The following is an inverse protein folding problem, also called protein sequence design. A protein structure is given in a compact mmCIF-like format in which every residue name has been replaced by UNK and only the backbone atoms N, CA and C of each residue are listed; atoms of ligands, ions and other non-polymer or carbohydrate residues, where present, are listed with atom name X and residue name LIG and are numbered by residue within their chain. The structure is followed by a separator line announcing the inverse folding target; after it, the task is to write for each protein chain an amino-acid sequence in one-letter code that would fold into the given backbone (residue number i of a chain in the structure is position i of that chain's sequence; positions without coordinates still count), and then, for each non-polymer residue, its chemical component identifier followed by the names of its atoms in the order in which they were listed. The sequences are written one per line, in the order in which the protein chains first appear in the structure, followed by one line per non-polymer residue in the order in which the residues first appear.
data_IF_030630452363
#
_entry.id   IF_030630452363
#
_cell.length_a   1.000
_cell.length_b   1.000
_cell.length_c   1.000
_cell.angle_alpha   90.00
_cell.angle_beta   90.00
_cell.angle_gamma   90.00
#
_symmetry.space_group_name_H-M   'P 1'
#
loop_
_entity.id
_entity.type
_entity.pdbx_description
1 polymer ?
#
# COMPACT_ATOMS: atom_id res chain seq x y z
N UNK A 1 -35.44 67.97 -0.01
CA UNK A 1 -34.45 67.75 1.04
C UNK A 1 -35.16 67.20 2.26
N UNK A 2 -34.90 66.06 3.30
CA UNK A 2 -34.60 65.76 4.37
C UNK A 2 -34.31 64.52 4.69
N UNK A 3 -32.67 65.23 5.03
CA UNK A 3 -31.95 63.69 5.35
C UNK A 3 -32.27 63.54 7.01
N UNK A 4 -32.90 62.32 7.85
CA UNK A 4 -33.01 62.24 9.23
C UNK A 4 -31.34 61.61 9.77
N UNK A 5 -30.97 62.16 9.75
CA UNK A 5 -29.14 62.09 10.54
C UNK A 5 -29.24 61.35 11.63
N UNK A 6 -30.22 60.52 12.42
CA UNK A 6 -29.90 59.73 13.57
C UNK A 6 -31.17 59.23 14.10
N UNK A 7 -32.10 58.30 13.20
CA UNK A 7 -32.64 57.47 13.46
C UNK A 7 -32.12 56.39 14.57
N UNK A 8 -32.68 56.09 15.47
CA UNK A 8 -32.07 54.54 16.68
C UNK A 8 -32.43 53.34 16.04
N UNK A 9 -33.49 52.94 14.98
CA UNK A 9 -33.49 52.27 14.38
C UNK A 9 -33.05 52.13 13.48
N UNK A 10 -31.94 52.29 12.60
CA UNK A 10 -30.88 52.54 11.68
C UNK A 10 -29.45 51.88 12.67
N UNK A 11 -29.39 52.51 13.94
CA UNK A 11 -28.49 51.78 14.51
C UNK A 11 -28.73 50.30 15.23
N UNK A 12 -29.95 49.60 15.17
CA UNK A 12 -30.15 48.34 15.45
C UNK A 12 -29.93 47.56 14.21
N UNK A 13 -29.57 47.81 13.10
CA UNK A 13 -29.50 47.20 11.57
C UNK A 13 -28.13 47.12 11.58
N UNK A 14 -27.21 48.05 12.27
CA UNK A 14 -25.71 48.28 12.44
C UNK A 14 -25.79 47.10 13.46
N UNK A 15 -25.85 46.94 14.85
CA UNK A 15 -25.50 46.02 15.83
C UNK A 15 -26.03 44.57 15.44
N UNK A 16 -26.76 44.44 14.90
CA UNK A 16 -27.34 43.31 14.23
C UNK A 16 -26.68 42.50 13.16
N UNK A 17 -25.72 43.39 12.44
CA UNK A 17 -24.93 42.49 11.46
C UNK A 17 -23.08 42.46 12.29
N UNK A 18 -23.07 42.67 13.32
CA UNK A 18 -22.12 42.51 14.15
C UNK A 18 -21.90 41.04 14.65
N UNK A 19 -22.89 40.29 14.47
CA UNK A 19 -22.93 39.16 15.29
C UNK A 19 -23.03 37.95 14.38
N UNK A 20 -23.05 38.09 12.85
CA UNK A 20 -22.78 36.51 12.19
C UNK A 20 -21.19 36.54 12.41
N UNK A 21 -20.96 36.01 13.01
CA UNK A 21 -19.74 35.12 13.18
C UNK A 21 -19.54 34.19 11.84
N UNK A 22 -19.31 34.67 10.75
CA UNK A 22 -19.76 34.01 9.52
C UNK A 22 -19.40 32.55 9.41
N UNK A 23 -20.56 31.16 8.78
CA UNK A 23 -20.20 29.82 8.91
C UNK A 23 -19.39 29.55 8.22
N UNK A 24 -18.38 30.16 7.08
CA UNK A 24 -17.63 30.30 6.33
C UNK A 24 -16.15 30.00 7.19
N UNK A 25 -16.07 30.94 8.57
CA UNK A 25 -14.83 31.14 9.21
C UNK A 25 -15.62 29.55 9.98
N UNK A 26 -16.46 29.55 10.66
CA UNK A 26 -16.45 27.91 11.00
C UNK A 26 -16.03 26.71 10.01
N UNK A 27 -16.46 26.45 9.09
CA UNK A 27 -16.37 25.65 8.05
C UNK A 27 -14.34 25.84 8.09
N UNK A 28 -14.14 27.06 7.99
CA UNK A 28 -12.47 26.96 7.80
C UNK A 28 -11.63 26.74 8.85
N UNK A 29 -12.41 27.19 9.98
CA UNK A 29 -11.59 26.41 11.20
C UNK A 29 -11.90 25.01 11.62
N UNK A 30 -12.90 24.24 10.79
CA UNK A 30 -13.00 22.46 11.12
C UNK A 30 -12.06 22.14 9.98
N UNK A 31 -12.13 22.46 8.66
CA UNK A 31 -11.05 22.09 8.08
C UNK A 31 -9.37 21.98 8.64
N UNK A 32 -8.89 23.32 9.19
CA UNK A 32 -7.58 23.57 9.98
C UNK A 32 -7.75 22.04 10.84
N UNK A 33 -8.39 21.82 11.62
CA UNK A 33 -8.09 21.09 12.57
C UNK A 33 -8.48 19.43 12.05
N UNK A 34 -9.41 19.47 10.85
CA UNK A 34 -8.74 18.08 10.59
C UNK A 34 -7.68 18.03 9.77
N UNK A 35 -6.54 19.30 9.02
CA UNK A 35 -5.13 18.96 8.66
C UNK A 35 -4.64 18.73 9.82
N UNK A 36 -4.89 19.14 10.89
CA UNK A 36 -4.12 19.24 12.16
C UNK A 36 -3.83 18.13 12.74
N UNK A 37 -5.15 17.28 12.43
CA UNK A 37 -5.41 15.98 13.43
C UNK A 37 -4.68 14.79 12.24
N UNK A 38 -4.64 14.50 11.11
CA UNK A 38 -4.70 14.20 9.73
C UNK A 38 -2.90 14.08 10.07
N UNK A 39 -2.45 15.20 10.66
CA UNK A 39 -0.64 15.83 10.39
C UNK A 39 -0.52 14.52 11.92
N UNK A 40 -0.99 15.18 12.38
CA UNK A 40 -0.53 14.34 13.89
C UNK A 40 -0.91 12.42 13.93
N UNK A 41 -1.88 12.45 13.16
CA UNK A 41 -1.69 10.77 12.96
C UNK A 41 -1.26 10.36 12.15
N UNK A 42 -0.27 11.14 10.74
CA UNK A 42 0.67 10.45 10.47
C UNK A 42 1.67 10.42 11.29
N UNK A 43 2.40 11.74 11.78
CA UNK A 43 3.46 11.54 12.91
C UNK A 43 3.39 10.43 13.58
N UNK A 44 2.28 10.00 14.80
CA UNK A 44 1.98 8.90 15.85
C UNK A 44 2.32 7.40 14.98
N UNK A 45 1.82 7.65 13.62
CA UNK A 45 1.55 6.19 13.15
C UNK A 45 3.23 5.72 12.34
N UNK A 46 3.92 6.94 12.40
CA UNK A 46 5.71 6.84 11.86
C UNK A 46 6.37 6.53 13.17
N UNK A 47 5.98 6.80 14.13
CA UNK A 47 6.54 6.49 15.76
C UNK A 47 6.41 4.96 15.89
N UNK A 48 4.75 4.96 15.41
CA UNK A 48 4.61 3.50 16.17
C UNK A 48 5.28 2.14 14.68
N UNK A 49 5.23 2.64 13.74
CA UNK A 49 6.35 2.17 12.59
C UNK A 49 7.57 2.03 13.09
N UNK A 50 8.44 2.98 13.85
CA UNK A 50 9.56 2.52 14.06
C UNK A 50 10.15 1.55 15.17
N UNK A 51 8.52 1.90 15.94
CA UNK A 51 8.84 1.01 17.33
C UNK A 51 8.08 -0.34 16.87
N UNK A 52 7.55 -0.48 16.17
CA UNK A 52 7.19 -2.39 15.53
C UNK A 52 8.56 -2.53 14.87
N UNK A 53 8.71 -1.69 13.75
CA UNK A 53 10.52 -1.69 13.39
C UNK A 53 11.27 -2.80 14.32
N UNK A 54 11.61 -2.55 15.61
CA UNK A 54 12.45 -2.02 16.54
C UNK A 54 11.90 -3.45 17.21
N UNK A 55 10.63 -3.68 17.66
CA UNK A 55 10.10 -5.15 18.49
C UNK A 55 10.51 -6.48 17.29
N UNK A 56 10.27 -5.91 16.01
CA UNK A 56 10.48 -6.86 15.16
C UNK A 56 11.92 -7.02 15.12
N UNK A 57 12.93 -6.60 14.66
CA UNK A 57 14.23 -6.41 14.91
C UNK A 57 14.78 -7.24 16.53
N UNK A 58 14.14 -7.37 17.56
CA UNK A 58 14.74 -7.83 18.67
C UNK A 58 13.63 -9.37 19.03
N UNK A 59 12.64 -9.49 18.21
CA UNK A 59 11.78 -10.79 18.59
C UNK A 59 11.78 -11.55 17.42
N UNK A 60 12.22 -10.82 15.77
CA UNK A 60 12.28 -11.93 14.54
C UNK A 60 13.21 -13.26 14.82
N UNK A 61 13.49 -14.31 15.39
CA UNK A 61 13.96 -15.40 14.93
C UNK A 61 14.51 -15.78 13.74
N UNK A 62 13.40 -15.39 12.82
CA UNK A 62 13.99 -15.53 11.38
C UNK A 62 14.57 -14.13 10.96
N UNK A 63 15.20 -13.21 11.74
CA UNK A 63 16.06 -12.55 11.05
C UNK A 63 17.36 -13.05 11.44
N UNK A 64 17.33 -14.11 12.04
CA UNK A 64 18.90 -14.80 12.41
C UNK A 64 18.94 -16.30 11.46
N UNK A 65 18.26 -16.18 10.67
CA UNK A 65 18.79 -17.00 9.48
C UNK A 65 19.61 -16.69 8.41
N UNK A 66 20.02 -17.24 8.01
CA UNK A 66 21.61 -16.78 6.64
C UNK A 66 20.72 -16.79 5.59
N UNK A 67 20.87 -15.97 4.72
CA UNK A 67 19.90 -15.27 3.44
C UNK A 67 19.97 -16.71 2.50
N UNK A 68 21.10 -17.36 2.77
CA UNK A 68 20.69 -18.50 1.79
C UNK A 68 19.64 -19.76 2.45
N UNK A 69 19.36 -19.67 3.51
CA UNK A 69 18.40 -20.47 4.42
C UNK A 69 16.84 -19.92 3.85
N UNK A 70 17.03 -18.64 3.90
CA UNK A 70 15.83 -18.05 3.75
C UNK A 70 15.50 -17.79 2.12
N UNK A 71 16.46 -17.79 1.18
CA UNK A 71 16.10 -17.93 -0.42
C UNK A 71 15.98 -19.22 -0.57
N UNK A 72 15.99 -20.42 0.39
CA UNK A 72 15.58 -21.79 0.09
C UNK A 72 14.15 -21.90 0.60
N UNK A 73 13.79 -21.07 1.99
CA UNK A 73 12.53 -20.88 2.33
C UNK A 73 11.66 -20.59 1.39
N UNK A 74 12.11 -19.56 0.57
CA UNK A 74 11.48 -18.67 -0.26
C UNK A 74 11.00 -19.79 -1.74
N UNK A 75 12.13 -20.50 -2.06
CA UNK A 75 12.06 -21.46 -2.98
C UNK A 75 11.14 -22.10 -2.94
N UNK A 76 11.42 -22.44 -1.84
CA UNK A 76 9.94 -24.08 -0.90
C UNK A 76 8.91 -23.40 -0.99
N UNK A 77 8.82 -22.35 -0.85
CA UNK A 77 7.34 -21.18 -0.34
C UNK A 77 7.17 -21.31 -1.59
N UNK A 78 8.18 -20.95 -2.77
CA UNK A 78 7.57 -20.11 -4.42
C UNK A 78 8.56 -20.43 -5.03
N UNK A 79 7.59 -22.22 -5.46
CA UNK A 79 8.43 -22.51 -6.46
C UNK A 79 7.85 -22.56 -8.05
N UNK A 80 8.76 -22.30 -8.84
CA UNK A 80 8.76 -21.95 -10.41
C UNK A 80 7.77 -22.85 -10.50
N UNK A 81 7.07 -22.41 -11.77
CA UNK A 81 5.46 -22.94 -12.01
C UNK A 81 6.17 -24.04 -13.24
N UNK A 82 5.48 -24.72 -13.40
CA UNK A 82 5.61 -25.96 -14.09
C UNK A 82 4.16 -26.04 -15.00
N UNK A 83 4.86 -25.20 -16.29
CA UNK A 83 3.51 -25.37 -17.46
C UNK A 83 3.64 -26.38 -18.18
N UNK A 84 4.31 -27.66 -17.84
CA UNK A 84 4.01 -28.73 -18.41
C UNK A 84 3.05 -29.59 -17.60
N UNK A 85 3.30 -29.67 -16.17
CA UNK A 85 2.02 -30.15 -15.60
C UNK A 85 0.66 -29.21 -15.48
N UNK A 86 -0.10 -29.51 -16.22
CA UNK A 86 -1.58 -28.88 -16.34
C UNK A 86 -2.24 -29.40 -15.17
N UNK A 87 -1.90 -29.54 -13.81
CA UNK A 87 -2.35 -29.55 -12.55
C UNK A 87 -1.96 -29.86 -11.73
N UNK A 88 -2.80 -28.50 -10.84
CA UNK A 88 -2.69 -27.85 -9.73
C UNK A 88 -1.74 -26.41 -9.76
N UNK A 89 -2.20 -25.48 -9.69
CA UNK A 89 -2.06 -24.26 -9.16
C UNK A 89 -1.42 -24.91 -7.70
N UNK A 90 -0.07 -24.21 -7.35
CA UNK A 90 1.02 -25.13 -6.64
C UNK A 90 0.37 -24.42 -5.30
N UNK A 91 -0.85 -23.31 -5.11
CA UNK A 91 -1.42 -22.83 -4.01
C UNK A 91 -3.05 -23.40 -3.97
N UNK A 92 -3.14 -24.04 -3.00
CA UNK A 92 -4.50 -24.23 -2.44
C UNK A 92 -5.58 -22.76 -2.66
N UNK A 93 -6.13 -22.33 -3.36
CA UNK A 93 -7.34 -21.48 -3.46
C UNK A 93 -8.08 -21.18 -2.05
N UNK A 94 -7.62 -22.39 -1.45
CA UNK A 94 -8.53 -21.61 -0.17
C UNK A 94 -7.70 -20.89 1.00
N UNK A 95 -6.26 -21.14 0.81
CA UNK A 95 -5.62 -20.61 1.85
C UNK A 95 -4.84 -19.22 1.24
N UNK A 96 -4.94 -18.76 0.18
CA UNK A 96 -4.24 -17.45 -0.48
C UNK A 96 -5.32 -16.68 -1.24
N UNK A 97 -6.49 -17.35 -1.43
CA UNK A 97 -7.59 -16.62 -2.65
C UNK A 97 -6.91 -16.95 -4.12
N UNK A 98 -8.13 -16.82 -4.94
CA UNK A 98 -7.88 -16.85 -6.26
C UNK A 98 -6.95 -15.93 -7.09
N UNK A 99 -6.57 -14.50 -6.09
CA UNK A 99 -5.97 -13.62 -6.35
C UNK A 99 -4.24 -13.44 -6.26
N UNK A 100 -3.92 -13.80 -4.89
CA UNK A 100 -2.77 -14.15 -4.09
C UNK A 100 -1.78 -15.13 -4.12
N UNK A 101 -1.59 -16.33 -4.93
CA UNK A 101 -0.77 -17.14 -4.96
C UNK A 101 0.42 -16.37 -6.46
N UNK A 102 -0.31 -15.89 -6.80
CA UNK A 102 0.63 -15.34 -7.98
C UNK A 102 1.57 -14.39 -7.85
N UNK A 103 1.75 -13.63 -6.71
CA UNK A 103 2.46 -13.15 -6.49
C UNK A 103 3.08 -12.84 -4.91
N UNK A 104 3.39 -13.96 -4.95
CA UNK A 104 4.21 -14.60 -3.55
C UNK A 104 5.85 -13.54 -3.14
N UNK A 105 6.58 -13.55 -4.04
CA UNK A 105 7.79 -12.63 -4.12
C UNK A 105 7.38 -11.27 -3.52
N UNK A 106 6.45 -10.54 -4.21
CA UNK A 106 6.02 -9.13 -3.83
C UNK A 106 5.28 -9.30 -2.38
N UNK A 107 4.58 -10.42 -1.93
CA UNK A 107 4.47 -10.41 -0.47
C UNK A 107 4.98 -10.43 0.13
N UNK A 108 6.28 -11.13 0.04
CA UNK A 108 7.15 -11.92 1.45
C UNK A 108 8.30 -10.47 1.20
N UNK A 109 8.32 -9.67 0.03
CA UNK A 109 9.09 -8.61 -0.02
C UNK A 109 8.92 -7.33 1.04
N UNK A 110 7.00 -7.54 1.35
CA UNK A 110 6.74 -6.57 2.05
C UNK A 110 7.03 -6.45 3.50
N UNK A 111 7.11 -7.53 3.69
CA UNK A 111 7.99 -8.43 5.52
C UNK A 111 8.29 -7.31 6.36
N UNK A 112 9.51 -7.10 5.57
CA UNK A 112 10.88 -6.69 6.18
C UNK A 112 11.89 -6.19 5.06
N UNK A 113 12.68 -5.34 5.02
CA UNK A 113 13.64 -4.99 4.44
C UNK A 113 14.91 -6.20 4.36
N UNK A 114 14.98 -6.80 5.24
CA UNK A 114 15.81 -8.20 4.94
C UNK A 114 15.43 -9.18 4.22
N UNK A 115 14.17 -9.41 4.15
CA UNK A 115 13.36 -10.34 3.17
C UNK A 115 12.98 -10.04 1.52
N UNK A 116 13.08 -8.80 1.81
CA UNK A 116 13.09 -7.92 0.44
C UNK A 116 14.70 -8.22 0.14
N UNK A 117 15.61 -7.69 0.72
CA UNK A 117 17.18 -7.78 0.19
C UNK A 117 17.22 -9.32 -0.33
N UNK A 118 17.07 -9.99 0.41
CA UNK A 118 17.22 -12.06 0.33
C UNK A 118 16.30 -12.10 -1.08
N UNK A 119 15.06 -11.73 -1.70
CA UNK A 119 13.73 -12.12 -2.44
C UNK A 119 14.25 -11.24 -3.86
N UNK A 120 14.87 -9.82 -3.87
CA UNK A 120 15.64 -9.80 -4.81
C UNK A 120 16.59 -10.14 -5.18
N UNK A 121 17.38 -10.23 -4.45
CA UNK A 121 19.02 -10.99 -4.29
C UNK A 121 18.95 -12.73 -4.79
N UNK A 122 17.33 -13.19 -4.99
CA UNK A 122 17.12 -14.65 -5.50
C UNK A 122 16.53 -14.55 -6.93
N UNK A 123 17.28 -14.74 -8.21
CA UNK A 123 16.52 -14.72 -9.36
C UNK A 123 15.31 -15.11 -9.61
N UNK A 124 15.29 -16.94 -8.85
CA UNK A 124 14.54 -18.05 -8.94
C UNK A 124 13.22 -17.75 -8.49
N UNK A 125 13.13 -16.93 -7.49
CA UNK A 125 11.74 -16.60 -7.34
C UNK A 125 10.94 -15.78 -8.40
N UNK A 126 11.60 -15.02 -9.42
CA UNK A 126 11.32 -14.26 -10.29
C UNK A 126 10.65 -14.83 -11.39
N UNK A 127 10.97 -16.55 -11.85
CA UNK A 127 11.10 -16.90 -12.92
C UNK A 127 9.44 -17.45 -13.95
N UNK A 128 8.72 -17.37 -12.63
CA UNK A 128 7.47 -17.50 -12.95
C UNK A 128 6.62 -16.49 -12.92
N UNK A 129 5.34 -15.82 -13.15
CA UNK A 129 4.31 -15.21 -13.15
C UNK A 129 2.85 -15.68 -14.28
N UNK A 130 1.87 -15.86 -13.20
CA UNK A 130 0.11 -16.23 -13.86
C UNK A 130 -0.21 -14.74 -13.25
N UNK A 131 -0.72 -14.25 -14.27
CA UNK A 131 -1.69 -13.25 -14.79
C UNK A 131 -3.37 -13.72 -15.42
N UNK A 132 -4.04 -12.98 -14.52
CA UNK A 132 -5.43 -13.45 -15.42
C UNK A 132 -5.32 -11.41 -16.55
N UNK A 133 -5.94 -11.91 -17.72
CA UNK A 133 -5.98 -10.71 -18.52
C UNK A 133 -7.28 -10.26 -18.56
N UNK A 134 -8.64 -10.62 -17.49
CA UNK A 134 -9.94 -10.18 -17.24
C UNK A 134 -9.34 -9.07 -15.83
N UNK A 135 -9.61 -7.50 -16.10
CA UNK A 135 -9.26 -7.21 -14.91
C UNK A 135 -10.18 -5.87 -14.66
N UNK A 136 -11.04 -5.49 -13.57
CA UNK A 136 -12.11 -4.91 -13.26
C UNK A 136 -11.52 -3.09 -13.06
N UNK A 137 -9.95 -3.37 -12.76
CA UNK A 137 -8.61 -2.43 -12.51
C UNK A 137 -7.94 -1.97 -13.49
N UNK A 138 -7.79 -2.24 -14.64
CA UNK A 138 -7.66 -1.69 -15.73
C UNK A 138 -5.98 -2.74 -16.10
N UNK A 139 -5.21 -2.24 -17.06
CA UNK A 139 -4.06 -3.00 -17.30
C UNK A 139 -2.50 -2.47 -16.55
N UNK A 140 -2.57 -1.26 -16.07
CA UNK A 140 -0.95 -0.62 -15.50
C UNK A 140 -0.94 -1.19 -14.69
N UNK A 141 -1.41 -1.84 -13.49
CA UNK A 141 -0.86 -2.13 -12.16
C UNK A 141 0.00 -3.78 -12.68
N UNK A 142 -0.70 -4.55 -13.77
CA UNK A 142 -0.11 -5.74 -14.19
C UNK A 142 0.58 -5.28 -15.06
N UNK A 143 1.00 -4.57 -15.89
CA UNK A 143 2.36 -4.23 -16.64
C UNK A 143 3.22 -3.92 -15.75
N UNK A 144 3.23 -3.20 -14.61
CA UNK A 144 3.98 -2.46 -13.67
C UNK A 144 4.89 -3.97 -12.78
N UNK A 145 3.78 -4.91 -12.59
CA UNK A 145 3.92 -6.27 -11.92
C UNK A 145 5.02 -6.87 -12.61
N UNK A 146 4.64 -7.29 -14.31
CA UNK A 146 5.41 -7.91 -15.46
C UNK A 146 6.81 -7.17 -14.83
N UNK A 147 7.05 -6.25 -15.73
CA UNK A 147 8.16 -5.24 -15.48
C UNK A 147 9.27 -5.74 -14.25
N UNK A 148 7.84 -5.26 -13.03
CA UNK A 148 9.24 -5.62 -11.88
C UNK A 148 9.81 -7.52 -11.87
N UNK A 149 8.86 -8.30 -12.47
CA UNK A 149 9.18 -9.55 -12.52
C UNK A 149 10.24 -9.94 -13.89
N UNK A 150 10.40 -9.71 -15.15
CA UNK A 150 10.99 -9.17 -15.74
C UNK A 150 12.58 -8.33 -15.41
N UNK A 151 12.75 -7.51 -14.57
CA UNK A 151 13.59 -6.44 -14.21
C UNK A 151 14.36 -7.94 -13.10
N UNK A 152 14.04 -8.60 -12.34
CA UNK A 152 14.24 -8.93 -11.47
C UNK A 152 15.00 -11.11 -12.12
N UNK A 153 14.22 -11.55 -12.46
CA UNK A 153 15.30 -12.82 -13.08
C UNK A 153 16.04 -12.34 -13.98
N UNK A 154 16.62 -11.58 -13.77
CA UNK A 154 17.96 -11.48 -14.36
C UNK A 154 18.65 -12.25 -15.93
N UNK A 155 19.27 -13.39 -15.73
CA UNK A 155 19.74 -14.37 -17.21
C UNK A 155 19.03 -15.28 -17.03
N UNK A 156 17.61 -15.90 -16.12
CA UNK A 156 17.19 -16.71 -16.28
C UNK A 156 16.24 -16.87 -17.36
N UNK A 157 15.22 -17.89 -18.03
CA UNK A 157 14.26 -18.13 -18.34
C UNK A 157 12.93 -17.89 -17.59
N UNK A 158 12.35 -16.93 -18.53
CA UNK A 158 10.46 -16.08 -17.67
C UNK A 158 9.60 -17.02 -18.24
N UNK A 159 8.65 -17.51 -17.44
CA UNK A 159 7.67 -18.39 -18.06
C UNK A 159 6.29 -17.42 -17.34
N UNK A 160 5.28 -16.94 -18.09
CA UNK A 160 4.37 -16.14 -18.28
C UNK A 160 2.83 -17.46 -18.73
N UNK A 161 1.86 -16.87 -17.39
CA UNK A 161 0.77 -17.63 -17.51
C UNK A 161 0.18 -16.52 -17.27
N UNK A 162 -1.46 -16.97 -19.03
CA UNK A 162 -2.09 -16.11 -19.07
C UNK A 162 -3.76 -16.33 -18.89
N UNK A 163 -4.53 -16.21 -18.00
CA UNK A 163 -5.67 -16.32 -17.26
C UNK A 163 -6.90 -15.69 -18.07
N UNK A 164 -8.04 -16.43 -19.18
CA UNK A 164 -8.67 -15.37 -19.80
C UNK A 164 -9.94 -15.66 -18.85
#
# INVERSE_FOLDING_TARGET
MFSCPHCDHCKELRRSKTNRSQPSNEIASILTEIDRLESSLRILNNEHSLLSQRLNTLRSSARNLPSETLSLIFQFAAPPLDITSRSLRPYPEEIYGDEKGHYLPTILSAVCSHWRDVIHGTPQLWTSLVMDVVTRRGAAPKLALLQLYLGNVKNLSFSLELNF
#
